data_IF_708009348389
#
_entry.id   IF_708009348389
#
_cell.length_a   1.000
_cell.length_b   1.000
_cell.length_c   1.000
_cell.angle_alpha   90.00
_cell.angle_beta   90.00
_cell.angle_gamma   90.00
#
_symmetry.space_group_name_H-M   'P 1'
#
loop_
_entity.id
_entity.type
_entity.pdbx_description
1 polymer ?
#
# COMPACT_ATOMS: atom_id res chain seq x y z
N UNK A 1 16.16 23.29 19.43
CA UNK A 1 15.90 22.14 19.78
C UNK A 1 14.93 21.70 21.13
N UNK A 2 14.34 22.76 21.60
CA UNK A 2 13.35 22.47 22.41
C UNK A 2 11.56 22.44 21.64
N UNK A 3 11.62 23.07 20.90
CA UNK A 3 10.04 22.91 19.93
C UNK A 3 9.81 21.40 19.36
N UNK A 4 10.84 21.17 18.90
CA UNK A 4 10.66 19.31 18.59
C UNK A 4 9.93 18.58 19.74
N UNK A 5 10.75 18.10 20.82
CA UNK A 5 10.14 17.60 21.81
C UNK A 5 8.90 18.22 22.90
N UNK A 6 8.67 19.12 22.53
CA UNK A 6 6.99 19.70 22.52
C UNK A 6 5.71 19.09 21.49
N UNK A 7 6.43 19.22 20.43
CA UNK A 7 5.59 18.71 19.39
C UNK A 7 5.50 17.18 19.74
N UNK A 8 6.31 16.52 19.59
CA UNK A 8 6.50 14.55 20.50
C UNK A 8 5.25 14.32 21.31
N UNK A 9 5.48 15.26 22.44
CA UNK A 9 4.38 15.19 23.30
C UNK A 9 3.10 15.16 23.49
N UNK A 10 2.45 16.09 21.99
CA UNK A 10 1.14 16.65 22.12
C UNK A 10 0.77 15.25 21.31
N UNK A 11 1.94 14.20 20.95
CA UNK A 11 1.31 13.22 19.81
C UNK A 11 0.69 11.80 20.72
N UNK A 12 1.42 12.13 22.01
CA UNK A 12 1.13 10.96 22.73
C UNK A 12 0.05 11.59 24.14
N UNK A 13 -0.16 12.76 23.98
CA UNK A 13 -1.36 12.79 25.10
C UNK A 13 -2.76 13.23 24.08
N UNK A 14 -2.95 12.08 23.25
CA UNK A 14 -3.77 12.43 22.62
C UNK A 14 -5.11 11.08 22.79
N UNK A 15 -5.84 11.23 23.90
CA UNK A 15 -7.37 10.73 24.49
C UNK A 15 -7.30 9.36 24.14
N UNK A 16 -7.54 8.47 24.71
CA UNK A 16 -7.83 6.72 24.31
C UNK A 16 -8.63 6.13 23.45
N UNK A 17 -8.59 6.72 22.46
CA UNK A 17 -9.70 6.17 21.18
C UNK A 17 -8.96 4.73 20.45
N UNK A 18 -9.65 3.84 20.85
CA UNK A 18 -9.19 1.90 20.38
C UNK A 18 -7.97 1.92 20.01
N UNK A 19 -7.00 1.46 20.55
CA UNK A 19 -5.42 1.29 20.26
C UNK A 19 -5.82 0.09 18.73
N UNK A 20 -5.45 1.34 17.81
CA UNK A 20 -5.07 0.23 16.24
C UNK A 20 -3.58 0.07 16.53
N UNK A 21 -3.12 -0.85 16.47
CA UNK A 21 -1.84 -0.85 15.99
C UNK A 21 -0.60 -0.02 15.25
N UNK A 22 0.01 0.97 15.71
CA UNK A 22 0.90 1.16 14.57
C UNK A 22 1.97 0.81 14.32
N UNK A 23 1.97 -0.02 13.10
CA UNK A 23 2.73 -0.34 12.17
C UNK A 23 4.09 0.89 11.62
N UNK A 24 5.43 1.01 12.77
CA UNK A 24 6.34 1.97 12.18
C UNK A 24 7.51 0.67 11.60
N UNK A 25 7.24 0.65 10.07
CA UNK A 25 8.05 -0.02 8.77
C UNK A 25 9.62 0.97 8.88
N UNK A 26 10.59 0.84 9.46
CA UNK A 26 11.64 1.31 8.93
C UNK A 26 11.99 1.06 7.71
N UNK A 27 12.42 2.02 6.78
CA UNK A 27 12.74 2.13 5.76
C UNK A 27 14.19 1.58 5.69
N UNK A 28 14.97 -0.03 5.43
CA UNK A 28 16.46 -0.11 5.23
C UNK A 28 16.49 0.81 3.61
N UNK A 29 17.53 1.92 3.90
CA UNK A 29 18.03 2.26 1.93
C UNK A 29 18.86 1.46 1.80
N UNK A 30 18.82 1.47 0.74
CA UNK A 30 19.97 0.26 -0.10
C UNK A 30 19.66 -1.20 -0.65
N UNK A 31 18.37 -0.90 -1.61
CA UNK A 31 18.46 -2.25 -2.88
C UNK A 31 18.27 -1.11 -4.06
N UNK A 32 19.24 -0.84 -5.05
CA UNK A 32 19.42 -0.11 -6.02
C UNK A 32 18.11 -0.25 -6.92
N UNK A 33 17.43 -1.38 -6.52
CA UNK A 33 16.28 -1.77 -7.70
C UNK A 33 15.18 -1.65 -7.56
N UNK A 34 14.79 -0.92 -6.39
CA UNK A 34 13.31 -0.51 -5.72
C UNK A 34 12.96 0.77 -6.05
N UNK A 35 12.04 0.49 -7.54
CA UNK A 35 11.26 1.70 -8.09
C UNK A 35 9.87 1.78 -7.07
N UNK A 36 9.96 3.03 -6.58
CA UNK A 36 8.78 3.42 -5.50
C UNK A 36 7.73 4.19 -6.36
N UNK A 37 6.60 3.55 -6.20
CA UNK A 37 5.33 4.62 -6.75
C UNK A 37 3.83 4.88 -6.01
N UNK A 38 3.49 6.25 -6.74
CA UNK A 38 2.59 6.60 -5.30
C UNK A 38 1.11 6.08 -5.40
N UNK A 39 1.13 5.35 -6.63
CA UNK A 39 -0.24 4.45 -6.73
C UNK A 39 -0.15 3.41 -7.54
N UNK A 40 -1.02 2.69 -7.39
CA UNK A 40 -1.10 1.40 -7.93
C UNK A 40 -1.47 1.58 -9.41
N UNK A 41 -2.36 2.56 -9.92
CA UNK A 41 -2.34 3.21 -11.38
C UNK A 41 -0.68 3.38 -12.16
N UNK A 42 0.41 4.27 -11.02
CA UNK A 42 1.38 4.78 -11.74
C UNK A 42 2.17 2.78 -11.63
N UNK A 43 2.41 2.22 -11.05
CA UNK A 43 2.52 0.76 -11.05
C UNK A 43 1.94 0.35 -12.45
N UNK A 44 1.10 0.22 -12.68
CA UNK A 44 0.25 -0.43 -13.89
C UNK A 44 0.71 0.43 -15.17
N UNK A 45 0.50 1.15 -15.09
CA UNK A 45 0.92 2.42 -16.49
C UNK A 45 2.45 1.88 -17.14
N UNK A 46 3.56 1.93 -15.75
CA UNK A 46 4.59 0.98 -16.17
C UNK A 46 4.93 -0.03 -16.84
N UNK A 47 4.25 -1.26 -16.20
CA UNK A 47 4.25 -2.63 -16.20
C UNK A 47 3.36 -2.21 -18.25
N UNK A 48 2.68 -1.76 -18.52
CA UNK A 48 2.15 -1.31 -19.83
C UNK A 48 2.87 -1.30 -20.74
N UNK A 49 3.98 -0.20 -20.25
CA UNK A 49 4.63 -0.24 -21.55
C UNK A 49 6.16 -1.49 -21.74
N UNK A 50 6.37 -2.26 -20.58
CA UNK A 50 7.02 -3.12 -20.02
C UNK A 50 7.01 -4.02 -21.49
N UNK A 51 7.50 -4.55 -22.70
CA UNK A 51 6.98 -5.56 -23.18
C UNK A 51 7.66 -6.82 -23.48
N UNK A 52 8.31 -7.33 -21.67
CA UNK A 52 8.43 -8.63 -21.40
C UNK A 52 6.93 -8.78 -20.82
N UNK A 53 6.32 -7.70 -20.38
CA UNK A 53 5.16 -8.07 -19.91
C UNK A 53 4.09 -8.50 -20.83
N UNK A 54 3.21 -9.32 -20.69
CA UNK A 54 2.11 -9.65 -21.36
C UNK A 54 0.76 -8.82 -21.25
N UNK A 55 0.47 -8.57 -22.63
CA UNK A 55 -1.43 -7.58 -22.05
C UNK A 55 -2.62 -8.24 -21.66
N UNK A 56 -2.21 -9.56 -21.58
CA UNK A 56 -3.70 -10.47 -20.57
C UNK A 56 -3.53 -10.46 -19.21
N UNK A 57 -2.05 -10.48 -19.05
CA UNK A 57 -1.76 -10.64 -17.58
C UNK A 57 -2.00 -9.17 -17.19
N UNK A 58 -2.03 -7.86 -17.92
CA UNK A 58 -2.02 -6.54 -17.67
C UNK A 58 -3.82 -6.35 -17.13
N UNK A 59 -4.42 -6.69 -18.21
CA UNK A 59 -5.99 -6.85 -17.60
C UNK A 59 -6.33 -7.49 -16.94
N UNK A 60 -6.15 -8.77 -16.72
CA UNK A 60 -6.07 -9.34 -15.97
C UNK A 60 -5.78 -8.71 -13.91
N UNK A 61 -4.83 -8.25 -14.16
CA UNK A 61 -4.58 -7.51 -12.88
C UNK A 61 -5.46 -6.20 -12.87
N UNK A 62 -5.96 -5.24 -13.77
CA UNK A 62 -6.24 -3.99 -13.67
C UNK A 62 -8.01 -4.45 -13.70
N UNK A 63 -8.61 -5.69 -13.85
CA UNK A 63 -9.96 -6.16 -13.54
C UNK A 63 -9.94 -6.41 -11.82
N UNK A 64 -9.00 -6.95 -11.45
CA UNK A 64 -8.88 -7.90 -10.51
C UNK A 64 -8.32 -6.34 -8.90
N UNK A 65 -8.11 -5.31 -9.58
CA UNK A 65 -7.60 -4.22 -8.60
C UNK A 65 -9.41 -3.54 -8.32
N UNK A 66 -10.04 -2.88 -10.17
CA UNK A 66 -11.09 -2.32 -9.95
C UNK A 66 -12.06 -3.11 -9.04
N UNK A 67 -12.42 -4.15 -8.87
CA UNK A 67 -13.32 -5.66 -8.69
C UNK A 67 -12.88 -5.29 -6.43
N UNK A 68 -11.22 -4.92 -6.60
CA UNK A 68 -10.77 -4.87 -4.65
C UNK A 68 -11.46 -3.93 -4.57
N UNK A 69 -11.07 -2.35 -5.52
CA UNK A 69 -11.13 -0.92 -4.70
C UNK A 69 -12.93 -1.24 -4.83
N UNK A 70 -13.51 -1.55 -5.26
CA UNK A 70 -15.50 -1.20 -5.15
C UNK A 70 -16.15 -1.78 -3.67
N UNK A 71 -15.32 -2.53 -3.27
CA UNK A 71 -15.38 -3.67 -1.82
C UNK A 71 -14.86 -2.98 -0.74
N UNK A 72 -15.99 -3.52 0.11
CA UNK A 72 -15.08 -2.36 1.44
C UNK A 72 -15.04 -3.79 2.76
N UNK A 73 -15.26 -4.85 1.80
CA UNK A 73 -14.73 -6.43 2.32
C UNK A 73 -14.64 -7.22 1.70
N UNK A 74 -13.56 -8.20 1.71
CA UNK A 74 -13.34 -9.18 0.92
C UNK A 74 -12.91 -10.55 1.82
N UNK A 75 -13.55 -12.00 1.44
CA UNK A 75 -12.81 -12.81 2.15
C UNK A 75 -11.90 -13.86 1.42
N UNK A 76 -10.86 -14.29 1.85
CA UNK A 76 -9.62 -15.20 0.93
C UNK A 76 -9.42 -16.48 2.42
N UNK A 77 -9.89 -17.02 1.37
CA UNK A 77 -9.19 -18.92 1.45
C UNK A 77 -8.51 -19.96 0.40
N UNK A 78 -7.67 -20.02 1.04
CA UNK A 78 -6.12 -20.23 0.07
C UNK A 78 -6.08 -19.18 -1.47
N UNK A 79 -5.77 -17.98 -1.04
CA UNK A 79 -5.41 -17.27 -2.15
C UNK A 79 -6.25 -17.34 -2.98
N UNK A 80 -7.92 -17.76 -2.62
CA UNK A 80 -8.66 -17.29 -3.71
C UNK A 80 -9.55 -16.56 -3.07
N UNK A 81 -10.36 -15.20 -3.67
CA UNK A 81 -11.59 -14.51 -3.05
C UNK A 81 -12.94 -15.70 -3.10
N UNK A 82 -13.56 -15.28 -2.14
CA UNK A 82 -14.71 -16.10 -1.47
C UNK A 82 -16.14 -15.33 -1.69
N UNK A 83 -16.90 -15.21 -1.45
CA UNK A 83 -18.33 -14.96 -0.88
C UNK A 83 -18.52 -14.67 0.45
#
# INVERSE_FOLDING_TARGET
>A
MWNFLKKLKHLLTRNQSVSTPLLIIKKKVDDDNVKEYNSIEEAIADLENDMNVPAEKIEKLKSSVRMLKDKTSIKIRNGEIIK
#
